data_IF_387904947641
#
_entry.id   IF_387904947641
#
_cell.length_a   1.000
_cell.length_b   1.000
_cell.length_c   1.000
_cell.angle_alpha   90.00
_cell.angle_beta   90.00
_cell.angle_gamma   90.00
#
_symmetry.space_group_name_H-M   'P 1'
#
loop_
_entity.id
_entity.type
_entity.pdbx_description
1 polymer ?
#
# COMPACT_ATOMS: atom_id res chain seq x y z
N UNK A 1 -11.72 -22.39 31.13
CA UNK A 1 -10.72 -21.11 30.92
C UNK A 1 -10.55 -20.38 29.26
N UNK A 2 -11.38 -19.75 28.57
CA UNK A 2 -11.49 -19.76 27.45
C UNK A 2 -10.13 -18.22 27.15
N UNK A 3 -9.04 -19.04 26.39
CA UNK A 3 -8.28 -18.15 26.01
C UNK A 3 -9.09 -16.80 24.61
N UNK A 4 -8.58 -15.98 25.28
CA UNK A 4 -9.30 -14.91 24.58
C UNK A 4 -7.84 -14.65 23.22
N UNK A 5 -8.01 -14.79 22.03
CA UNK A 5 -7.29 -14.30 21.52
C UNK A 5 -7.15 -12.83 21.31
N UNK A 6 -6.85 -11.68 21.29
CA UNK A 6 -6.16 -10.86 21.52
C UNK A 6 -6.05 -10.07 20.34
N UNK A 7 -6.63 -10.02 19.14
CA UNK A 7 -5.83 -9.33 17.62
C UNK A 7 -5.81 -7.88 18.13
N UNK A 8 -4.39 -7.82 18.15
CA UNK A 8 -3.90 -6.52 18.25
C UNK A 8 -4.19 -5.70 16.81
N UNK A 9 -5.31 -5.05 16.37
CA UNK A 9 -5.87 -4.34 15.80
C UNK A 9 -4.73 -3.13 15.71
N UNK A 10 -3.63 -3.46 14.75
CA UNK A 10 -2.84 -2.00 14.76
C UNK A 10 -4.09 -1.17 14.39
N UNK A 11 -4.36 -0.27 15.31
CA UNK A 11 -4.73 1.07 14.60
C UNK A 11 -3.87 1.78 13.84
N UNK A 12 -3.83 1.94 12.16
CA UNK A 12 -3.02 2.54 11.27
C UNK A 12 -3.54 4.02 11.55
N UNK A 13 -3.02 4.77 12.76
CA UNK A 13 -3.46 6.29 13.03
C UNK A 13 -2.46 7.44 11.05
N UNK A 14 -1.74 7.14 11.09
CA UNK A 14 -1.15 7.56 10.03
C UNK A 14 -0.51 6.34 9.18
N UNK A 15 -0.76 6.76 8.21
CA UNK A 15 0.27 6.20 6.49
C UNK A 15 1.15 7.39 6.22
N UNK A 16 2.63 6.69 5.54
CA UNK A 16 3.83 7.21 5.41
C UNK A 16 4.02 6.78 3.91
N UNK A 17 4.35 7.91 3.20
CA UNK A 17 4.55 7.21 1.79
C UNK A 17 6.05 6.94 1.60
N UNK A 18 6.28 5.81 1.66
CA UNK A 18 7.86 5.25 1.35
C UNK A 18 9.07 5.88 0.48
N UNK A 19 8.21 6.68 -0.64
CA UNK A 19 8.95 7.56 -1.55
C UNK A 19 9.32 8.83 -1.26
N UNK A 20 8.01 9.45 -0.62
CA UNK A 20 8.95 11.17 -0.03
C UNK A 20 8.54 11.46 1.46
N UNK A 21 8.21 9.98 1.71
CA UNK A 21 8.00 10.54 3.53
C UNK A 21 6.57 11.76 3.87
N UNK A 22 6.05 11.66 3.07
CA UNK A 22 4.24 12.08 3.36
C UNK A 22 3.83 11.38 4.19
N UNK A 23 3.29 12.48 5.32
CA UNK A 23 2.23 11.48 6.39
C UNK A 23 0.79 11.77 5.80
N UNK A 24 -0.07 10.78 5.91
CA UNK A 24 -1.44 11.12 5.41
C UNK A 24 -2.03 10.58 6.31
N UNK A 25 -3.15 11.31 7.31
CA UNK A 25 -3.57 11.35 8.03
C UNK A 25 -5.07 10.25 7.66
N UNK A 26 -5.40 9.02 8.24
CA UNK A 26 -6.19 8.16 8.78
C UNK A 26 -7.64 8.77 9.83
N UNK A 27 -8.36 9.22 9.18
CA UNK A 27 -9.42 9.31 10.31
C UNK A 27 -10.57 8.10 9.73
N UNK A 28 -10.75 7.21 10.78
CA UNK A 28 -12.14 6.58 10.77
C UNK A 28 -11.65 4.71 10.67
N UNK A 29 -10.50 4.95 10.09
CA UNK A 29 -9.55 3.80 9.31
C UNK A 29 -10.01 3.97 7.53
N UNK A 30 -10.07 4.89 7.56
CA UNK A 30 -9.88 5.64 5.98
C UNK A 30 -8.54 6.38 5.99
N UNK A 31 -7.97 6.81 4.88
CA UNK A 31 -7.04 7.57 4.38
C UNK A 31 -8.04 8.61 3.81
N UNK A 32 -7.71 10.20 4.12
CA UNK A 32 -8.33 11.42 3.91
C UNK A 32 -7.65 12.00 2.83
N UNK A 33 -6.26 11.40 1.72
CA UNK A 33 -6.47 10.84 0.96
C UNK A 33 -5.85 9.82 0.11
N UNK A 34 -5.59 9.92 -1.25
CA UNK A 34 -5.46 8.80 -2.79
C UNK A 34 -4.12 8.09 -1.72
N UNK A 35 -3.96 6.68 -1.47
CA UNK A 35 -3.13 6.09 -1.13
C UNK A 35 -3.15 4.41 -1.78
N UNK A 36 -1.74 4.53 -2.18
CA UNK A 36 -1.60 3.13 -2.95
C UNK A 36 -0.91 2.48 -2.23
N UNK A 37 -1.76 1.47 -1.64
CA UNK A 37 -1.17 0.18 -0.80
C UNK A 37 -0.53 -0.77 -1.31
N UNK A 38 0.66 -1.25 -1.63
CA UNK A 38 1.03 -2.39 -1.93
C UNK A 38 1.27 -3.42 -1.15
N UNK A 39 0.89 -4.73 -0.88
CA UNK A 39 1.38 -6.01 -0.53
C UNK A 39 1.15 -6.89 -1.16
N UNK A 40 2.65 -7.50 -1.51
CA UNK A 40 2.88 -8.28 -2.05
C UNK A 40 3.94 -9.36 -2.13
N UNK A 41 3.28 -10.80 -2.52
CA UNK A 41 4.33 -11.85 -2.16
C UNK A 41 5.24 -12.22 -2.89
N UNK A 42 6.67 -12.18 -3.49
CA UNK A 42 7.34 -12.65 -4.46
C UNK A 42 7.20 -14.53 -4.49
N UNK A 43 6.71 -15.03 -5.16
CA UNK A 43 6.34 -16.61 -5.10
C UNK A 43 7.54 -17.60 -5.74
N UNK A 44 8.09 -18.16 -5.63
CA UNK A 44 8.87 -19.26 -6.15
C UNK A 44 9.42 -18.30 -7.58
N UNK A 45 10.42 -18.76 -8.17
CA UNK A 45 11.05 -18.26 -9.54
C UNK A 45 11.23 -17.17 -9.97
N UNK A 46 11.98 -16.51 -9.15
CA UNK A 46 12.19 -14.55 -8.90
C UNK A 46 13.84 -14.66 -8.44
N UNK A 47 14.05 -13.58 -8.45
CA UNK A 47 15.48 -13.42 -7.56
C UNK A 47 14.93 -12.72 -6.37
N UNK A 48 13.90 -13.02 -5.86
CA UNK A 48 13.32 -12.19 -4.62
C UNK A 48 12.29 -13.15 -4.33
N UNK A 49 12.73 -14.90 -4.40
CA UNK A 49 11.79 -15.82 -3.75
C UNK A 49 11.60 -15.74 -2.25
N UNK A 50 10.32 -15.60 -1.76
CA UNK A 50 9.74 -15.71 0.03
C UNK A 50 10.45 -14.14 0.29
N UNK A 51 10.51 -13.22 -0.50
CA UNK A 51 10.36 -11.90 0.44
C UNK A 51 8.86 -11.37 0.51
N UNK A 52 8.51 -10.88 1.05
CA UNK A 52 7.41 -9.74 1.15
C UNK A 52 7.31 -8.56 0.93
N UNK A 53 6.93 -7.73 -0.09
CA UNK A 53 7.54 -6.81 0.01
C UNK A 53 5.53 -5.36 0.29
N UNK A 54 6.10 -5.25 1.56
CA UNK A 54 4.47 -4.33 1.40
C UNK A 54 5.10 -2.68 1.72
N UNK A 55 4.43 -2.20 0.81
CA UNK A 55 4.71 -0.22 0.87
C UNK A 55 3.64 0.43 0.66
N UNK A 56 3.43 2.09 1.16
CA UNK A 56 2.56 2.97 0.86
C UNK A 56 3.32 3.89 0.14
N UNK A 57 2.43 4.38 -1.02
CA UNK A 57 2.63 5.68 -1.80
C UNK A 57 1.26 6.25 -1.52
N UNK A 58 1.98 7.87 -1.91
CA UNK A 58 0.47 8.79 -1.88
C UNK A 58 0.52 8.78 -3.63
N UNK A 59 -0.11 9.26 -3.61
CA UNK A 59 -1.18 9.85 -5.23
C UNK A 59 -0.04 10.24 -5.97
N UNK A 60 0.78 11.15 -5.86
CA UNK A 60 1.68 12.22 -6.49
C UNK A 60 3.01 11.17 -6.33
N UNK A 61 3.44 10.39 -5.82
CA UNK A 61 4.33 9.15 -5.84
C UNK A 61 3.92 8.03 -6.69
N UNK A 62 3.02 8.09 -6.57
CA UNK A 62 2.44 6.44 -7.61
C UNK A 62 1.97 7.50 -8.86
N UNK A 63 1.98 8.22 -9.33
CA UNK A 63 1.94 9.39 -10.74
C UNK A 63 3.43 9.39 -11.28
N UNK A 64 4.35 9.65 -10.68
CA UNK A 64 5.77 9.28 -10.66
C UNK A 64 6.33 7.52 -11.42
N UNK A 65 6.28 6.78 -9.97
CA UNK A 65 5.87 5.21 -10.39
C UNK A 65 5.83 5.07 -11.59
N UNK A 66 4.03 5.30 -11.61
CA UNK A 66 3.54 5.02 -13.35
C UNK A 66 4.23 6.00 -14.43
N UNK A 67 5.14 6.90 -14.45
CA UNK A 67 5.75 7.72 -14.85
C UNK A 67 7.13 7.05 -15.71
N UNK A 68 7.70 6.26 -14.54
CA UNK A 68 8.96 5.56 -14.49
C UNK A 68 8.59 4.16 -15.76
N UNK A 69 7.43 3.47 -15.60
CA UNK A 69 6.88 2.40 -16.15
C UNK A 69 7.71 2.72 -17.83
N UNK A 70 8.19 1.26 -18.89
CA UNK A 70 8.53 1.51 -19.59
C UNK A 70 7.05 1.09 -20.31
N UNK A 71 6.14 0.28 -19.94
CA UNK A 71 4.57 0.29 -20.02
C UNK A 71 3.51 0.67 -19.40
N UNK A 72 2.92 1.64 -20.16
CA UNK A 72 1.94 2.55 -19.15
C UNK A 72 0.88 1.38 -18.30
N UNK A 73 0.84 1.54 -17.05
CA UNK A 73 -0.20 1.30 -16.62
C UNK A 73 -1.51 1.11 -17.23
N UNK A 74 -2.69 -0.48 -17.22
CA UNK A 74 -3.61 -0.45 -17.38
C UNK A 74 -4.27 0.32 -16.67
N UNK A 75 -5.73 2.00 -16.97
CA UNK A 75 -6.11 2.08 -15.24
C UNK A 75 -7.55 2.00 -16.23
N UNK A 76 -8.30 0.87 -15.54
CA UNK A 76 -10.25 1.03 -15.65
C UNK A 76 -11.04 1.82 -14.57
N UNK A 77 -11.63 2.90 -15.25
CA UNK A 77 -12.38 3.39 -14.73
C UNK A 77 -13.71 3.18 -14.62
N UNK A 78 -13.85 1.97 -13.33
CA UNK A 78 -15.43 1.62 -13.09
C UNK A 78 -16.24 2.86 -13.41
N UNK A 79 -16.46 3.01 -13.75
CA UNK A 79 -17.98 3.86 -14.39
C UNK A 79 -19.04 2.98 -14.30
N UNK A 80 -19.63 3.42 -12.81
CA UNK A 80 -21.15 2.55 -12.67
C UNK A 80 -22.03 3.71 -13.72
#
# INVERSE_FOLDING_TARGET
MRQYQIKETKEIKKIICNQCGKEIPVSGGYPREGVFSVDHEWGYFSGKDGERHSFDLCEECYDRLLASFKLPAEIENKAE
#
